data_IF_059196794948
#
_entry.id   IF_059196794948
#
_cell.length_a   1.000
_cell.length_b   1.000
_cell.length_c   1.000
_cell.angle_alpha   90.00
_cell.angle_beta   90.00
_cell.angle_gamma   90.00
#
_symmetry.space_group_name_H-M   'P 1'
#
loop_
_entity.id
_entity.type
_entity.pdbx_description
1 polymer ?
#
# COMPACT_ATOMS: atom_id res chain seq x y z
N UNK A 1 -14.66 17.46 8.14
CA UNK A 1 -12.92 17.20 8.66
C UNK A 1 -12.22 18.32 8.14
N UNK A 2 -11.25 19.11 9.51
CA UNK A 2 -10.09 20.02 9.10
C UNK A 2 -9.47 19.73 8.03
N UNK A 3 -9.19 20.47 6.75
CA UNK A 3 -8.65 20.33 5.92
C UNK A 3 -6.64 20.06 6.45
N UNK A 4 -6.79 21.07 7.90
CA UNK A 4 -5.39 20.65 8.23
C UNK A 4 -5.18 19.98 8.93
N UNK A 5 -5.88 19.36 9.98
CA UNK A 5 -6.14 17.80 10.76
C UNK A 5 -5.68 16.97 10.11
N UNK A 6 -6.62 16.69 8.43
CA UNK A 6 -6.17 15.75 7.64
C UNK A 6 -5.22 16.09 6.97
N UNK A 7 -4.23 17.20 6.90
CA UNK A 7 -2.93 17.12 6.66
C UNK A 7 -2.22 16.70 8.30
N UNK A 8 -2.26 17.22 9.11
CA UNK A 8 -1.41 16.70 10.49
C UNK A 8 -1.51 15.03 10.34
N UNK A 9 -2.56 14.41 9.73
CA UNK A 9 -2.73 13.15 9.67
C UNK A 9 -1.85 12.52 9.01
N UNK A 10 -1.83 12.94 7.89
CA UNK A 10 -0.66 12.64 6.79
C UNK A 10 0.89 12.36 7.52
N UNK A 11 1.00 13.41 7.89
CA UNK A 11 2.56 13.81 8.29
C UNK A 11 2.60 12.96 9.39
N UNK A 12 1.92 12.78 10.28
CA UNK A 12 2.22 11.57 10.89
C UNK A 12 2.61 10.28 11.10
N UNK A 13 1.47 10.20 10.05
CA UNK A 13 1.37 8.67 9.32
C UNK A 13 2.88 8.28 8.99
N UNK A 14 3.22 9.34 8.32
CA UNK A 14 5.07 9.21 7.90
C UNK A 14 6.02 8.84 8.49
N UNK A 15 5.69 9.31 10.17
CA UNK A 15 6.28 9.37 11.40
C UNK A 15 7.49 10.37 11.71
N UNK A 16 6.32 11.83 11.17
CA UNK A 16 6.88 12.81 11.48
C UNK A 16 6.53 13.12 13.24
N UNK A 17 7.58 13.80 13.80
CA UNK A 17 7.42 14.48 15.47
C UNK A 17 6.56 15.37 15.37
N UNK A 18 5.22 15.55 16.23
CA UNK A 18 4.49 16.79 16.80
C UNK A 18 5.27 18.40 16.34
N UNK A 19 6.76 18.42 16.31
CA UNK A 19 7.57 19.38 16.41
C UNK A 19 7.73 20.10 14.88
N UNK A 20 7.73 18.73 13.85
CA UNK A 20 8.13 18.52 12.17
C UNK A 20 6.88 18.91 11.72
N UNK A 21 5.38 18.69 12.15
CA UNK A 21 4.22 18.79 11.66
C UNK A 21 3.75 20.31 11.88
N UNK A 22 4.14 20.69 13.27
CA UNK A 22 3.87 22.10 13.51
C UNK A 22 4.49 23.10 12.89
N UNK A 23 5.20 23.02 12.35
CA UNK A 23 6.38 23.80 11.44
C UNK A 23 6.13 23.66 9.48
N UNK A 24 5.81 22.25 8.98
CA UNK A 24 5.04 21.64 8.22
C UNK A 24 3.90 22.61 7.93
N UNK A 25 2.89 22.73 9.28
CA UNK A 25 1.56 23.70 8.87
C UNK A 25 1.71 24.68 9.29
N UNK A 26 2.64 25.51 9.60
CA UNK A 26 3.34 26.62 10.44
C UNK A 26 2.04 27.13 11.74
N UNK A 27 1.90 26.08 12.77
CA UNK A 27 1.26 25.93 13.85
C UNK A 27 1.85 25.53 14.90
N UNK A 28 1.40 26.15 16.31
CA UNK A 28 1.90 25.71 17.41
C UNK A 28 2.32 24.14 17.82
N UNK A 29 3.43 23.34 18.20
CA UNK A 29 3.32 22.52 18.47
C UNK A 29 2.41 22.10 19.29
N UNK A 30 1.95 23.04 20.49
CA UNK A 30 0.48 22.75 21.40
C UNK A 30 -0.52 22.20 20.93
N UNK A 31 -0.70 22.90 19.49
CA UNK A 31 -1.79 22.51 18.03
C UNK A 31 -1.88 21.20 18.15
N UNK A 32 -0.46 20.90 17.44
CA UNK A 32 -0.38 19.64 17.17
C UNK A 32 -0.30 18.29 18.00
N UNK A 33 0.18 18.63 19.80
CA UNK A 33 -0.45 17.49 20.11
C UNK A 33 -1.63 17.80 20.76
N UNK A 34 -2.61 18.78 20.99
CA UNK A 34 -3.70 18.29 21.18
C UNK A 34 -4.34 17.73 20.23
N UNK A 35 -4.25 18.40 18.63
CA UNK A 35 -4.64 17.05 17.92
C UNK A 35 -4.56 15.78 17.94
N UNK A 36 -3.58 15.28 17.66
CA UNK A 36 -3.05 13.64 18.76
C UNK A 36 -3.58 13.55 19.42
N UNK A 37 -3.49 14.07 20.56
CA UNK A 37 -4.60 13.61 21.92
C UNK A 37 -6.32 13.50 21.88
N UNK A 38 -6.49 14.12 21.14
CA UNK A 38 -8.20 14.02 20.78
C UNK A 38 -8.49 13.35 20.04
N UNK A 39 -7.72 13.45 18.62
CA UNK A 39 -8.21 12.05 17.78
C UNK A 39 -6.91 10.77 17.70
N UNK A 40 -6.25 10.57 18.91
CA UNK A 40 -5.58 9.73 19.34
C UNK A 40 -5.67 8.09 18.21
N UNK A 41 -6.98 7.50 18.45
CA UNK A 41 -7.03 6.40 17.38
C UNK A 41 -7.26 6.34 15.62
N UNK A 42 -7.56 7.71 15.15
CA UNK A 42 -7.29 7.83 13.85
C UNK A 42 -5.81 8.37 13.79
N UNK A 43 -5.33 9.18 14.38
CA UNK A 43 -4.11 9.06 13.86
C UNK A 43 -2.94 7.60 14.14
N UNK A 44 -2.96 6.97 15.38
CA UNK A 44 -2.83 5.27 15.04
C UNK A 44 -2.64 4.29 14.38
N UNK A 45 -4.10 4.86 13.90
CA UNK A 45 -4.73 4.06 12.52
C UNK A 45 -4.12 4.29 11.42
N UNK A 46 -3.69 5.88 11.23
CA UNK A 46 -3.44 6.51 9.88
C UNK A 46 -1.72 5.69 10.01
N UNK A 47 -1.19 6.05 10.47
CA UNK A 47 0.30 5.16 11.65
C UNK A 47 -0.15 3.75 11.03
N UNK A 48 -0.44 3.17 11.42
CA UNK A 48 -0.66 1.52 11.10
C UNK A 48 -1.05 1.28 9.45
N UNK A 49 -2.05 2.28 8.93
CA UNK A 49 -1.99 1.89 7.73
C UNK A 49 -0.83 2.51 6.76
N UNK A 50 -0.55 3.55 7.01
CA UNK A 50 0.95 3.74 6.13
C UNK A 50 2.15 3.27 6.23
N UNK A 51 2.08 2.13 7.35
CA UNK A 51 3.02 1.20 7.52
C UNK A 51 2.73 -0.56 6.89
N UNK A 52 1.73 -0.26 6.40
CA UNK A 52 1.46 -2.07 5.14
C UNK A 52 2.25 -1.89 4.04
N UNK A 53 2.64 -2.97 3.64
CA UNK A 53 3.08 -3.09 2.50
C UNK A 53 2.03 -3.28 2.03
N UNK A 54 2.35 -3.57 0.46
CA UNK A 54 0.90 -4.28 -0.15
C UNK A 54 0.79 -5.64 0.25
N UNK A 55 1.35 -6.28 0.14
CA UNK A 55 1.15 -7.55 0.55
C UNK A 55 0.21 -7.69 1.80
N UNK A 56 0.22 -6.96 3.17
CA UNK A 56 -0.37 -7.19 3.72
C UNK A 56 -1.97 -6.49 3.81
N UNK A 57 -2.00 -5.88 2.57
CA UNK A 57 -3.15 -5.60 2.41
C UNK A 57 -3.73 -6.43 1.41
N UNK A 58 -2.61 -6.82 0.82
CA UNK A 58 -3.80 -8.14 -0.18
C UNK A 58 -4.12 -9.28 1.07
N UNK A 59 -3.41 -9.84 2.05
CA UNK A 59 -3.88 -10.65 3.24
C UNK A 59 -4.86 -10.00 3.79
N UNK A 60 -4.91 -8.77 4.34
CA UNK A 60 -6.10 -8.25 5.49
C UNK A 60 -7.31 -8.30 4.31
N UNK A 61 -7.25 -8.41 2.85
CA UNK A 61 -8.29 -8.26 1.83
C UNK A 61 -9.26 -9.33 1.65
N UNK A 62 -7.99 -10.82 2.23
CA UNK A 62 -8.09 -11.91 1.41
C UNK A 62 -8.94 -11.89 2.74
N UNK A 63 -8.74 -12.19 4.04
CA UNK A 63 -9.50 -12.30 5.29
C UNK A 63 -11.00 -11.76 5.25
N UNK A 64 -10.62 -10.62 4.88
CA UNK A 64 -12.15 -9.78 5.12
C UNK A 64 -13.28 -10.12 4.11
N UNK A 65 -12.29 -10.60 3.25
CA UNK A 65 -13.51 -11.34 1.93
C UNK A 65 -13.90 -12.73 2.68
N UNK A 66 -13.19 -13.51 3.36
CA UNK A 66 -13.38 -14.75 3.83
C UNK A 66 -14.48 -14.46 5.00
N UNK A 67 -14.24 -13.31 5.97
CA UNK A 67 -15.31 -13.11 6.52
C UNK A 67 -16.89 -12.85 6.00
N UNK A 68 -16.43 -11.63 5.31
CA UNK A 68 -17.86 -12.00 4.36
C UNK A 68 -18.87 -13.12 3.69
N UNK A 69 -18.03 -13.55 3.19
CA UNK A 69 -18.51 -14.92 2.67
C UNK A 69 -19.23 -15.75 3.94
N UNK A 70 -18.49 -15.83 5.09
CA UNK A 70 -19.01 -16.13 6.62
C UNK A 70 -20.44 -15.71 7.06
N UNK A 71 -20.64 -14.29 6.92
CA UNK A 71 -21.11 -13.62 6.73
C UNK A 71 -22.71 -13.76 6.20
N UNK A 72 -22.54 -14.21 4.75
CA UNK A 72 -23.24 -14.51 3.84
C UNK A 72 -24.36 -15.67 3.80
N UNK A 73 -23.25 -17.10 4.75
CA UNK A 73 -23.50 -18.11 5.12
C UNK A 73 -24.07 -18.14 6.19
N UNK A 74 -24.37 -17.26 6.96
CA UNK A 74 -25.08 -17.32 8.24
C UNK A 74 -26.65 -16.40 8.21
N UNK A 75 -26.46 -14.98 7.25
CA UNK A 75 -27.41 -14.98 7.06
C UNK A 75 -27.81 -14.02 5.65
N UNK A 76 -28.19 -15.49 4.03
CA UNK A 76 -28.38 -14.81 3.17
C UNK A 76 -29.39 -13.86 2.76
N UNK A 77 -29.86 -13.91 3.09
CA UNK A 77 -31.52 -12.66 3.28
C UNK A 77 -30.81 -11.48 3.24
N UNK A 78 -30.00 -11.09 4.25
CA UNK A 78 -28.90 -9.87 3.97
C UNK A 78 -28.69 -9.00 2.64
N UNK A 79 -28.36 -10.09 1.81
CA UNK A 79 -28.12 -9.63 0.98
C UNK A 79 -28.88 -9.70 -0.53
N UNK A 80 -29.85 -10.10 -0.55
CA UNK A 80 -30.58 -9.76 -1.37
C UNK A 80 -30.98 -8.23 -1.48
N UNK A 81 -30.43 -7.30 -0.39
CA UNK A 81 -30.62 -5.72 -0.71
C UNK A 81 -29.72 -5.72 -2.26
N UNK A 82 -30.40 -5.12 -2.91
CA UNK A 82 -29.27 -4.79 -4.22
C UNK A 82 -28.23 -3.81 -4.27
N UNK A 83 -28.28 -3.13 -3.42
CA UNK A 83 -27.32 -2.02 -3.24
C UNK A 83 -25.66 -2.45 -2.08
N UNK A 84 -26.38 -3.38 -1.07
CA UNK A 84 -25.70 -4.33 -0.62
C UNK A 84 -24.71 -5.15 -1.62
N UNK A 85 -25.33 -6.04 -2.76
CA UNK A 85 -24.63 -6.75 -3.85
C UNK A 85 -23.78 -5.51 -4.50
N UNK A 86 -24.19 -4.46 -4.78
CA UNK A 86 -23.37 -3.77 -5.79
C UNK A 86 -22.18 -3.21 -4.88
N UNK A 87 -22.17 -2.87 -3.64
CA UNK A 87 -21.06 -2.59 -3.14
C UNK A 87 -20.03 -3.46 -3.14
N UNK A 88 -20.35 -4.52 -2.90
CA UNK A 88 -19.67 -5.53 -2.80
C UNK A 88 -19.21 -5.97 -4.38
N UNK A 89 -19.51 -6.61 -4.89
CA UNK A 89 -19.24 -6.35 -6.72
C UNK A 89 -18.15 -5.20 -6.71
N UNK A 90 -18.36 -3.78 -6.53
CA UNK A 90 -17.31 -3.08 -6.53
C UNK A 90 -16.08 -3.40 -5.88
N UNK A 91 -15.77 -3.77 -4.86
CA UNK A 91 -15.01 -4.00 -3.88
C UNK A 91 -14.13 -5.28 -4.48
N UNK A 92 -15.07 -6.15 -5.12
CA UNK A 92 -14.16 -7.55 -6.00
C UNK A 92 -13.55 -6.95 -6.85
N UNK A 93 -14.27 -5.88 -7.89
CA UNK A 93 -13.49 -5.04 -8.94
C UNK A 93 -11.95 -4.39 -8.58
N UNK A 94 -12.28 -3.95 -7.51
CA UNK A 94 -11.13 -3.19 -6.91
C UNK A 94 -9.78 -4.40 -6.64
N UNK A 95 -10.24 -5.21 -5.85
CA UNK A 95 -9.17 -6.46 -5.22
C UNK A 95 -9.01 -6.45 -6.63
N UNK A 96 -9.85 -7.13 -7.37
CA UNK A 96 -8.67 -8.21 -8.69
C UNK A 96 -7.43 -7.10 -9.76
N UNK A 97 -8.82 -5.24 -9.55
CA UNK A 97 -7.27 -4.34 -10.20
C UNK A 97 -5.61 -4.21 -9.36
N UNK A 98 -6.39 -4.60 -8.15
CA UNK A 98 -4.60 -4.62 -7.48
C UNK A 98 -4.03 -5.82 -7.67
N UNK A 99 -4.42 -6.83 -7.37
CA UNK A 99 -3.97 -8.16 -7.24
C UNK A 99 -3.05 -8.30 -8.78
N UNK A 100 -4.03 -8.03 -10.01
CA UNK A 100 -3.75 -8.30 -11.29
C UNK A 100 -2.23 -6.90 -11.94
N UNK A 101 -2.73 -5.62 -10.71
CA UNK A 101 -1.49 -4.76 -10.86
C UNK A 101 -0.15 -5.70 -9.60
N UNK A 102 -0.05 -5.84 -8.75
CA UNK A 102 0.82 -6.80 -8.38
C UNK A 102 1.32 -8.06 -9.33
N UNK A 103 0.98 -8.57 -9.45
CA UNK A 103 1.49 -10.06 -10.28
C UNK A 103 2.22 -9.03 -11.59
N UNK A 104 1.97 -7.78 -12.00
CA UNK A 104 2.73 -7.69 -13.05
C UNK A 104 3.68 -6.94 -12.46
N UNK A 105 3.80 -6.00 -11.44
CA UNK A 105 5.23 -6.02 -10.84
C UNK A 105 6.04 -6.80 -10.28
N UNK A 106 5.40 -7.69 -9.79
CA UNK A 106 6.36 -9.37 -9.84
C UNK A 106 6.98 -9.87 -10.85
N UNK A 107 6.26 -10.01 -11.93
CA UNK A 107 6.57 -10.21 -13.18
C UNK A 107 7.82 -9.44 -13.72
N UNK A 108 7.67 -8.12 -14.06
CA UNK A 108 8.55 -6.88 -14.27
C UNK A 108 9.60 -6.69 -13.60
N UNK A 109 9.96 -6.67 -11.96
CA UNK A 109 11.26 -7.04 -11.75
C UNK A 109 11.66 -8.50 -11.68
N UNK A 110 11.07 -9.56 -12.48
CA UNK A 110 11.64 -10.69 -12.69
C UNK A 110 12.63 -10.65 -13.77
N UNK A 111 11.61 -9.71 -15.00
CA UNK A 111 12.43 -9.38 -16.37
C UNK A 111 13.69 -8.55 -16.05
N UNK A 112 14.35 -7.73 -15.14
CA UNK A 112 14.55 -6.32 -15.20
C UNK A 112 15.78 -7.47 -14.55
N UNK A 113 15.79 -8.22 -13.41
CA UNK A 113 16.99 -9.18 -13.22
C UNK A 113 17.68 -10.01 -13.66
N UNK A 114 16.43 -10.36 -14.76
CA UNK A 114 16.96 -11.37 -16.12
C UNK A 114 18.09 -11.09 -16.79
N UNK A 115 17.43 -9.71 -17.50
CA UNK A 115 18.21 -9.01 -18.20
C UNK A 115 19.55 -8.20 -17.56
N UNK A 116 19.64 -8.10 -16.18
CA UNK A 116 21.01 -7.99 -15.84
C UNK A 116 21.87 -8.55 -16.10
N UNK A 117 21.38 -10.09 -15.17
CA UNK A 117 22.41 -11.21 -15.59
C UNK A 117 22.45 -11.29 -16.76
N UNK A 118 22.16 -11.23 -18.17
CA UNK A 118 22.21 -11.32 -19.33
C UNK A 118 23.46 -11.05 -20.21
N UNK A 119 23.97 -9.83 -19.83
CA UNK A 119 25.01 -9.26 -20.87
C UNK A 119 26.24 -10.06 -20.15
N UNK A 120 27.51 -11.15 -20.61
CA UNK A 120 28.33 -11.28 -21.12
C UNK A 120 28.65 -10.71 -22.29
N UNK A 121 29.08 -10.02 -22.66
CA UNK A 121 29.56 -9.90 -23.99
C UNK A 121 30.99 -9.83 -23.87
N UNK A 122 31.37 -11.34 -24.16
CA UNK A 122 32.97 -11.82 -24.05
C UNK A 122 33.57 -11.46 -25.49
N UNK A 123 34.44 -9.87 -24.92
CA UNK A 123 35.59 -9.44 -26.32
C UNK A 123 36.69 -10.09 -26.20
N UNK A 124 37.34 -9.87 -27.33
CA UNK A 124 38.31 -10.08 -27.30
C UNK A 124 39.23 -11.68 -27.38
N UNK A 125 39.00 -12.33 -28.14
CA UNK A 125 40.29 -13.28 -28.61
C UNK A 125 41.15 -12.66 -29.75
N UNK A 126 41.94 -11.80 -29.37
CA UNK A 126 42.98 -11.71 -30.69
C UNK A 126 44.20 -13.00 -30.56
N UNK A 127 44.24 -13.62 -31.46
CA UNK A 127 45.60 -14.52 -31.52
C UNK A 127 46.85 -14.28 -31.70
N UNK A 128 47.67 -13.34 -31.12
CA UNK A 128 48.88 -12.57 -31.75
C UNK A 128 49.66 -13.73 -30.98
N UNK A 129 51.16 -14.42 -32.05
CA UNK A 129 52.08 -14.83 -32.13
C UNK A 129 52.37 -16.75 -32.07
N UNK A 130 53.19 -16.94 -33.18
CA UNK A 130 54.14 -16.51 -33.34
C UNK A 130 54.93 -16.81 -34.84
N UNK A 131 55.85 -16.09 -34.93
CA UNK A 131 56.44 -16.34 -36.34
C UNK A 131 58.07 -17.26 -35.48
N UNK A 132 58.21 -17.81 -36.57
CA UNK A 132 59.53 -17.93 -36.56
C UNK A 132 59.57 -19.30 -37.74
#
# INVERSE_FOLDING_TARGET
MDLELLKAKKLYAQGNTAQKIASALNKSPGTIYRWIKENKEEFEEARKLAGMTLDDVIDLLDETHKKILIEISKNPEQFRDPKTADALVKVASVVEKVTARSEKKKEQAKKEVEEERGVLIVDDIKEEEKAT
#
